data_IF_597688340016
#
_entry.id   IF_597688340016
#
_cell.length_a   1.000
_cell.length_b   1.000
_cell.length_c   1.000
_cell.angle_alpha   90.00
_cell.angle_beta   90.00
_cell.angle_gamma   90.00
#
_symmetry.space_group_name_H-M   'P 1'
#
loop_
_entity.id
_entity.type
_entity.pdbx_description
1 polymer ?
#
# COMPACT_ATOMS: atom_id res chain seq x y z
N UNK A 1 2.57 -7.53 -14.23
CA UNK A 1 2.31 -6.94 -12.56
C UNK A 1 0.48 -6.46 -13.05
N UNK A 2 0.25 -5.43 -13.43
CA UNK A 2 -1.09 -5.95 -13.78
C UNK A 2 -2.29 -7.02 -14.25
N UNK A 3 -1.96 -7.58 -15.26
CA UNK A 3 -2.28 -8.99 -15.59
C UNK A 3 -2.59 -10.03 -14.47
N UNK A 4 -1.75 -9.58 -13.32
CA UNK A 4 -1.64 -10.72 -12.09
C UNK A 4 -2.55 -10.22 -10.95
N UNK A 5 -2.60 -8.82 -10.98
CA UNK A 5 -3.87 -7.91 -10.06
C UNK A 5 -5.27 -8.90 -10.60
N UNK A 6 -5.38 -8.18 -11.87
CA UNK A 6 -6.93 -8.59 -12.80
C UNK A 6 -6.65 -10.36 -12.76
N UNK A 7 -5.95 -11.12 -12.35
CA UNK A 7 -6.36 -12.60 -11.63
C UNK A 7 -6.53 -12.68 -10.42
N UNK A 8 -5.37 -12.18 -9.61
CA UNK A 8 -6.00 -12.18 -8.33
C UNK A 8 -7.89 -11.65 -7.87
N UNK A 9 -7.90 -10.46 -8.71
CA UNK A 9 -9.51 -9.82 -8.56
C UNK A 9 -10.50 -10.83 -8.74
N UNK A 10 -9.82 -11.61 -9.56
CA UNK A 10 -10.94 -13.34 -10.11
C UNK A 10 -11.18 -13.91 -8.98
N UNK A 11 -9.97 -14.17 -8.41
CA UNK A 11 -9.93 -15.37 -7.38
C UNK A 11 -10.53 -14.69 -6.36
N UNK A 12 -10.76 -13.49 -5.89
CA UNK A 12 -11.35 -13.06 -4.67
C UNK A 12 -12.74 -12.89 -5.41
N UNK A 13 -13.19 -12.22 -6.46
CA UNK A 13 -14.72 -12.93 -7.06
C UNK A 13 -14.97 -14.26 -6.75
N UNK A 14 -13.91 -15.21 -7.05
CA UNK A 14 -14.67 -16.41 -6.66
C UNK A 14 -15.00 -16.95 -5.08
N UNK A 15 -13.71 -16.36 -4.60
CA UNK A 15 -14.29 -16.46 -3.15
C UNK A 15 -15.29 -15.87 -2.35
N UNK A 16 -15.84 -15.02 -3.35
CA UNK A 16 -17.38 -13.83 -2.46
C UNK A 16 -18.35 -14.82 -3.05
N UNK A 17 -18.34 -15.48 -4.59
CA UNK A 17 -19.33 -16.55 -4.71
C UNK A 17 -19.50 -18.00 -3.69
N UNK A 18 -18.43 -18.52 -3.25
CA UNK A 18 -18.08 -19.66 -2.61
C UNK A 18 -18.87 -18.90 -1.20
N UNK A 19 -18.66 -17.87 -0.79
CA UNK A 19 -19.21 -17.40 1.12
C UNK A 19 -20.37 -17.33 0.34
N UNK A 20 -20.96 -16.84 -0.70
CA UNK A 20 -22.36 -16.47 -0.85
C UNK A 20 -23.23 -18.26 -0.46
N UNK A 21 -22.86 -19.00 -1.55
CA UNK A 21 -23.07 -20.39 -1.71
C UNK A 21 -23.11 -20.68 -0.29
N UNK A 22 -22.10 -20.78 0.62
CA UNK A 22 -22.27 -21.20 1.70
C UNK A 22 -23.19 -20.97 2.68
N UNK A 23 -23.30 -19.52 2.92
CA UNK A 23 -24.49 -18.89 3.62
C UNK A 23 -25.45 -19.34 3.13
N UNK A 24 -25.95 -19.58 1.41
CA UNK A 24 -27.54 -20.17 1.18
C UNK A 24 -27.64 -21.81 2.03
N UNK A 25 -26.33 -22.91 1.99
CA UNK A 25 -26.06 -23.58 2.37
C UNK A 25 -26.72 -24.03 3.52
N UNK A 26 -26.13 -22.46 4.66
CA UNK A 26 -26.50 -22.38 5.80
C UNK A 26 -27.85 -22.56 6.32
N UNK A 27 -28.50 -21.41 5.50
CA UNK A 27 -30.03 -21.02 5.64
C UNK A 27 -30.86 -22.01 5.12
N UNK A 28 -30.49 -22.97 4.11
CA UNK A 28 -30.93 -24.05 4.33
C UNK A 28 -31.30 -24.94 4.81
N UNK A 29 -30.01 -25.73 5.53
CA UNK A 29 -29.60 -25.91 6.86
C UNK A 29 -30.23 -25.66 8.03
N UNK A 30 -31.02 -24.06 8.44
CA UNK A 30 -31.59 -23.70 9.48
C UNK A 30 -33.24 -23.68 9.55
N UNK A 31 -33.51 -23.53 7.98
CA UNK A 31 -35.00 -23.03 7.76
C UNK A 31 -35.47 -24.95 7.88
N UNK A 32 -34.55 -25.69 7.81
CA UNK A 32 -34.88 -27.17 7.59
C UNK A 32 -35.85 -27.13 9.82
N UNK A 33 -35.31 -26.48 10.62
CA UNK A 33 -35.03 -26.46 12.05
C UNK A 33 -37.26 -26.34 12.03
N UNK A 34 -37.24 -25.13 10.72
CA UNK A 34 -39.28 -25.13 10.93
C UNK A 34 -39.46 -25.83 9.80
N UNK A 35 -39.13 -27.17 10.03
CA UNK A 35 -40.09 -28.38 9.15
C UNK A 35 -41.57 -28.06 9.02
N UNK A 36 -41.71 -27.93 7.28
CA UNK A 36 -43.24 -27.81 6.54
C UNK A 36 -44.37 -28.38 7.11
N UNK A 37 -43.81 -30.17 7.93
CA UNK A 37 -44.48 -31.26 8.32
C UNK A 37 -44.92 -30.25 10.00
N UNK A 38 -43.92 -29.92 10.74
CA UNK A 38 -44.09 -29.15 12.38
C UNK A 38 -44.95 -28.09 11.88
N UNK A 39 -44.46 -27.21 11.28
CA UNK A 39 -45.78 -25.79 10.83
C UNK A 39 -46.86 -26.58 10.65
N UNK A 40 -47.47 -27.35 9.96
CA UNK A 40 -48.16 -27.71 9.53
C UNK A 40 -49.25 -28.36 10.47
N UNK A 41 -48.88 -29.19 11.46
CA UNK A 41 -48.77 -29.64 12.62
C UNK A 41 -49.59 -28.98 13.64
N UNK A 42 -48.58 -27.64 13.57
CA UNK A 42 -48.71 -26.16 14.56
C UNK A 42 -49.88 -25.65 14.29
N UNK A 43 -50.10 -25.27 12.89
CA UNK A 43 -51.08 -25.22 12.43
C UNK A 43 -52.49 -25.67 12.47
N UNK A 44 -52.36 -26.82 12.51
CA UNK A 44 -53.72 -27.80 12.63
C UNK A 44 -54.33 -27.37 14.24
N UNK A 45 -52.94 -27.79 15.38
CA UNK A 45 -53.61 -27.57 16.73
C UNK A 45 -53.92 -25.77 16.73
N UNK A 46 -53.57 -24.83 16.28
CA UNK A 46 -54.19 -23.35 16.41
C UNK A 46 -55.86 -23.71 15.99
N UNK A 47 -55.75 -23.83 14.22
CA UNK A 47 -57.08 -24.01 13.85
C UNK A 47 -58.29 -24.88 14.74
N UNK A 48 -57.64 -26.05 15.47
CA UNK A 48 -58.71 -26.91 16.39
C UNK A 48 -59.02 -26.12 17.54
N UNK A 49 -57.81 -25.02 18.59
CA UNK A 49 -58.03 -24.17 19.42
C UNK A 49 -59.12 -23.13 19.05
N UNK A 50 -58.97 -22.81 17.72
CA UNK A 50 -59.65 -21.67 17.23
C UNK A 50 -61.12 -22.01 17.10
N UNK A 51 -61.46 -23.21 16.70
CA UNK A 51 -63.46 -24.31 16.63
C UNK A 51 -63.68 -24.76 17.93
N UNK A 52 -62.58 -25.24 19.40
CA UNK A 52 -63.10 -25.06 20.51
C UNK A 52 -63.72 -24.10 20.82
N UNK A 53 -62.84 -22.80 21.11
CA UNK A 53 -63.05 -21.90 21.38
C UNK A 53 -64.31 -20.84 21.05
N UNK A 54 -64.87 -21.31 19.36
CA UNK A 54 -65.89 -21.20 19.19
C UNK A 54 -67.16 -21.58 19.33
N UNK A 55 -67.14 -23.13 19.80
CA UNK A 55 -67.85 -23.87 19.91
C UNK A 55 -68.49 -23.32 21.84
N UNK A 56 -67.57 -23.56 22.09
CA UNK A 56 -67.71 -22.63 24.02
C UNK A 56 -68.41 -21.32 23.65
N UNK A 57 -67.71 -20.90 23.30
CA UNK A 57 -68.35 -19.00 23.14
C UNK A 57 -70.00 -18.52 22.47
N UNK A 58 -70.11 -20.21 21.78
CA UNK A 58 -72.00 -20.47 21.21
C UNK A 58 -72.47 -21.44 22.47
N UNK A 59 -71.96 -22.21 23.10
CA UNK A 59 -72.73 -22.91 24.62
C UNK A 59 -72.98 -21.45 25.41
N UNK A 60 -72.06 -20.69 25.83
CA UNK A 60 -72.03 -19.58 26.81
C UNK A 60 -73.48 -18.92 26.43
N UNK A 61 -73.66 -18.68 24.87
CA UNK A 61 -75.18 -18.57 24.64
C UNK A 61 -76.67 -18.65 24.35
N UNK A 62 -76.54 -20.26 24.55
CA UNK A 62 -77.45 -21.03 24.21
C UNK A 62 -78.34 -20.87 25.56
N UNK A 63 -79.88 -21.15 24.86
CA UNK A 63 -81.04 -20.78 26.18
C UNK A 63 -81.92 -21.50 26.19
N UNK A 64 -82.21 -22.05 25.16
CA UNK A 64 -82.93 -23.40 24.95
C UNK A 64 -82.29 -25.01 25.59
N UNK A 65 -82.92 -25.74 26.29
CA UNK A 65 -82.21 -26.91 26.50
C UNK A 65 -81.78 -27.87 25.38
N UNK A 66 -82.64 -27.51 24.51
CA UNK A 66 -81.94 -28.20 23.33
C UNK A 66 -80.91 -27.98 22.23
N UNK A 67 -80.80 -26.48 22.51
CA UNK A 67 -79.55 -25.93 22.22
C UNK A 67 -78.26 -25.99 22.88
N UNK A 68 -78.28 -26.17 24.45
CA UNK A 68 -77.47 -26.62 25.21
C UNK A 68 -77.00 -27.76 24.89
N UNK A 69 -78.44 -28.82 24.28
CA UNK A 69 -77.23 -30.11 24.09
C UNK A 69 -76.92 -30.46 23.11
N UNK A 70 -77.17 -29.51 21.47
CA UNK A 70 -76.39 -29.45 20.14
C UNK A 70 -74.85 -28.97 20.44
N UNK A 71 -74.81 -27.64 21.11
CA UNK A 71 -73.27 -27.31 21.52
C UNK A 71 -72.40 -27.93 22.22
N UNK A 72 -72.96 -28.68 23.50
CA UNK A 72 -72.16 -30.02 24.22
C UNK A 72 -71.69 -30.67 23.05
N UNK A 73 -72.79 -31.06 22.33
CA UNK A 73 -72.03 -32.48 21.27
C UNK A 73 -70.66 -32.01 20.32
N UNK A 74 -71.61 -30.34 20.00
CA UNK A 74 -70.44 -29.81 18.83
C UNK A 74 -68.70 -29.15 19.33
N UNK A 75 -68.74 -29.08 21.27
CA UNK A 75 -67.64 -28.86 21.75
C UNK A 75 -66.78 -30.25 22.40
N UNK A 76 -67.63 -31.17 22.33
CA UNK A 76 -67.52 -32.94 22.79
C UNK A 76 -66.54 -32.83 21.19
N UNK A 77 -67.00 -32.84 19.97
CA UNK A 77 -66.21 -33.09 18.77
C UNK A 77 -65.05 -32.30 18.31
N UNK A 78 -65.17 -30.84 19.10
CA UNK A 78 -64.06 -29.73 19.01
C UNK A 78 -62.91 -30.29 19.29
N UNK A 79 -63.03 -30.68 21.32
CA UNK A 79 -62.03 -31.37 21.93
C UNK A 79 -61.56 -32.20 21.12
N UNK A 80 -62.48 -33.29 20.92
CA UNK A 80 -61.78 -34.63 20.35
C UNK A 80 -60.93 -34.40 18.56
N UNK A 81 -61.51 -33.26 18.35
CA UNK A 81 -60.25 -32.69 17.00
C UNK A 81 -59.21 -31.69 17.67
N UNK A 82 -59.04 -31.06 18.83
CA UNK A 82 -57.72 -30.51 19.23
C UNK A 82 -56.80 -31.91 19.72
N UNK A 83 -57.27 -32.93 20.43
CA UNK A 83 -56.84 -33.86 21.38
C UNK A 83 -55.99 -34.76 20.02
N UNK A 84 -57.01 -34.95 19.09
CA UNK A 84 -55.98 -35.93 17.41
C UNK A 84 -55.34 -34.69 17.06
N UNK A 85 -55.39 -33.22 16.85
CA UNK A 85 -53.91 -32.54 16.06
C UNK A 85 -52.52 -32.58 17.56
N UNK A 86 -53.30 -32.20 18.65
CA UNK A 86 -52.09 -32.43 19.58
C UNK A 86 -51.18 -33.65 19.59
N UNK A 87 -51.92 -35.10 19.85
CA UNK A 87 -51.49 -35.97 19.74
C UNK A 87 -50.66 -36.49 18.41
N UNK A 88 -51.40 -35.58 17.57
CA UNK A 88 -50.30 -35.84 15.99
C UNK A 88 -48.95 -34.91 16.15
N UNK A 89 -49.01 -33.52 16.47
CA UNK A 89 -47.65 -32.94 16.83
C UNK A 89 -46.77 -33.56 18.02
N UNK A 90 -47.52 -34.32 18.76
CA UNK A 90 -46.28 -34.83 19.93
C UNK A 90 -45.84 -35.88 19.47
N UNK A 91 -46.79 -36.86 18.25
CA UNK A 91 -45.90 -37.89 17.65
C UNK A 91 -45.41 -37.65 16.55
N UNK A 92 -45.44 -36.65 16.02
CA UNK A 92 -44.47 -36.20 14.72
C UNK A 92 -43.11 -35.44 15.83
N UNK A 93 -42.81 -34.95 16.96
CA UNK A 93 -42.10 -34.30 17.92
C UNK A 93 -41.12 -35.86 18.40
N UNK A 94 -41.93 -36.96 18.84
CA UNK A 94 -41.58 -38.13 19.81
C UNK A 94 -40.28 -38.82 18.10
N UNK A 95 -41.13 -38.80 17.26
CA UNK A 95 -40.45 -39.57 15.68
C UNK A 95 -38.74 -38.96 15.72
N UNK A 96 -39.24 -37.56 15.86
CA UNK A 96 -37.97 -37.33 15.42
C UNK A 96 -36.48 -36.76 16.26
N UNK A 97 -36.93 -36.77 17.94
CA UNK A 97 -36.38 -36.70 18.77
C UNK A 97 -34.76 -37.61 19.62
N UNK A 98 -34.00 -38.30 18.25
CA UNK A 98 -32.45 -38.21 18.22
C UNK A 98 -31.57 -38.26 17.81
N UNK A 99 -31.56 -39.16 16.42
CA UNK A 99 -30.54 -39.56 15.36
C UNK A 99 -31.04 -38.13 14.17
N UNK A 100 -32.56 -37.66 13.86
CA UNK A 100 -32.60 -37.03 13.13
C UNK A 100 -32.06 -35.36 13.45
N UNK A 101 -32.23 -35.05 14.07
CA UNK A 101 -31.63 -33.81 15.01
C UNK A 101 -30.37 -34.14 15.16
N UNK A 102 -29.73 -35.02 15.58
CA UNK A 102 -28.68 -34.90 15.52
C UNK A 102 -27.67 -35.04 14.27
N UNK A 103 -28.43 -35.70 13.14
CA UNK A 103 -27.95 -34.89 12.02
C UNK A 103 -28.36 -33.92 11.32
N UNK A 104 -28.99 -33.60 11.55
CA UNK A 104 -29.30 -31.63 11.05
C UNK A 104 -28.68 -31.19 11.79
N UNK A 105 -28.20 -31.43 13.23
CA UNK A 105 -27.49 -30.59 14.14
C UNK A 105 -25.70 -30.16 13.77
N UNK A 106 -25.38 -31.26 12.95
CA UNK A 106 -23.85 -31.96 12.14
C UNK A 106 -24.02 -31.45 10.79
N UNK A 107 -25.34 -31.37 10.47
CA UNK A 107 -25.56 -30.74 9.15
C UNK A 107 -25.33 -28.93 9.15
N UNK A 108 -25.85 -28.48 10.22
CA UNK A 108 -25.32 -27.00 10.27
C UNK A 108 -24.39 -26.80 10.81
N UNK A 109 -23.72 -27.34 11.95
CA UNK A 109 -22.37 -27.74 12.34
C UNK A 109 -20.96 -27.70 11.15
N UNK A 110 -21.30 -28.53 10.04
CA UNK A 110 -20.68 -28.26 8.67
C UNK A 110 -20.87 -27.18 8.06
N UNK A 111 -22.18 -26.56 7.42
CA UNK A 111 -22.20 -25.90 7.14
C UNK A 111 -21.24 -24.64 7.78
N UNK A 112 -21.74 -23.78 8.53
CA UNK A 112 -21.04 -23.27 9.61
C UNK A 112 -19.06 -23.10 9.52
N UNK A 113 -18.78 -24.57 9.70
CA UNK A 113 -17.32 -24.70 9.35
C UNK A 113 -17.03 -24.11 8.38
N UNK A 114 -17.61 -24.85 7.10
CA UNK A 114 -17.78 -24.39 5.43
C UNK A 114 -17.65 -22.74 5.82
N UNK A 115 -18.83 -21.80 6.10
CA UNK A 115 -19.03 -20.85 5.87
C UNK A 115 -17.50 -19.82 6.51
N UNK A 116 -16.67 -20.80 7.34
CA UNK A 116 -15.72 -20.11 8.47
C UNK A 116 -14.39 -20.18 7.56
N UNK A 117 -14.42 -20.60 6.81
CA UNK A 117 -13.69 -21.33 5.97
C UNK A 117 -13.20 -20.61 4.51
N UNK A 118 -14.74 -20.38 4.08
CA UNK A 118 -15.00 -19.56 3.06
C UNK A 118 -14.75 -17.89 3.61
N UNK A 119 -15.01 -17.54 4.45
CA UNK A 119 -14.72 -16.55 4.98
C UNK A 119 -13.28 -16.20 5.31
N UNK A 120 -12.16 -17.18 5.79
CA UNK A 120 -10.61 -16.74 5.85
C UNK A 120 -10.17 -16.72 4.53
N UNK A 121 -10.82 -17.69 3.38
CA UNK A 121 -10.48 -18.04 1.95
C UNK A 121 -10.52 -16.00 0.94
N UNK A 122 -11.85 -15.57 1.79
CA UNK A 122 -12.09 -13.75 1.32
C UNK A 122 -10.86 -13.04 1.61
N UNK A 123 -10.68 -13.38 3.15
CA UNK A 123 -9.47 -12.70 3.77
C UNK A 123 -8.12 -12.78 3.34
N UNK A 124 -7.64 -14.10 2.64
CA UNK A 124 -6.13 -14.46 2.36
C UNK A 124 -6.54 -13.26 0.42
N UNK A 125 -7.56 -13.96 0.00
CA UNK A 125 -7.65 -13.45 -1.41
C UNK A 125 -7.91 -12.14 -1.65
N UNK A 126 -7.96 -11.40 -0.09
CA UNK A 126 -8.01 -9.81 -0.78
C UNK A 126 -6.78 -9.70 -0.36
N UNK A 127 -5.57 -9.70 0.71
CA UNK A 127 -4.61 -10.00 1.16
C UNK A 127 -3.81 -10.31 -0.63
N UNK A 128 -3.56 -10.77 -1.52
CA UNK A 128 -3.19 -11.33 -2.16
C UNK A 128 -3.62 -10.63 -3.62
N UNK A 129 -4.38 -9.77 -3.31
CA UNK A 129 -4.49 -8.23 -4.51
C UNK A 129 -4.25 -7.40 -4.01
N UNK A 130 -3.83 -7.09 -2.45
CA UNK A 130 -3.42 -5.75 -1.96
C UNK A 130 -1.64 -6.08 -2.52
N UNK A 131 -1.18 -7.35 -2.45
CA UNK A 131 0.00 -7.17 -2.28
C UNK A 131 0.63 -7.39 -3.62
N UNK A 132 -0.20 -7.76 -5.00
CA UNK A 132 -0.22 -7.42 -6.23
C UNK A 132 -0.22 -6.50 -6.83
N UNK A 133 -1.20 -5.56 -6.24
CA UNK A 133 -1.12 -3.93 -6.51
C UNK A 133 0.08 -3.51 -5.95
N UNK A 134 1.14 -3.06 -4.41
CA UNK A 134 1.85 -2.99 -4.02
C UNK A 134 3.03 -3.38 -4.96
N UNK A 135 2.79 -4.64 -5.56
CA UNK A 135 3.98 -4.91 -6.91
C UNK A 135 3.70 -4.26 -8.22
N UNK A 136 2.69 -3.39 -8.29
CA UNK A 136 2.48 -2.78 -9.10
C UNK A 136 2.97 -1.40 -9.25
N UNK A 137 2.35 -0.40 -7.79
CA UNK A 137 3.09 0.61 -7.40
C UNK A 137 4.88 0.82 -7.57
N UNK A 138 5.19 -0.58 -6.65
CA UNK A 138 6.87 -0.63 -6.88
C UNK A 138 7.74 -0.89 -8.12
N UNK A 139 6.60 -1.37 -9.00
CA UNK A 139 7.23 -1.60 -10.46
C UNK A 139 7.00 -0.20 -11.18
N UNK A 140 5.89 0.98 -11.21
CA UNK A 140 5.90 2.15 -11.69
C UNK A 140 7.09 2.86 -11.05
N UNK A 141 7.12 2.78 -9.84
CA UNK A 141 7.99 3.82 -9.31
C UNK A 141 9.88 3.32 -9.69
N UNK A 142 10.24 1.60 -10.34
CA UNK A 142 11.21 1.57 -10.77
C UNK A 142 11.18 2.13 -12.41
N UNK A 143 9.94 2.38 -12.89
CA UNK A 143 10.22 2.85 -14.50
C UNK A 143 10.09 4.57 -14.40
N UNK A 144 9.91 4.86 -13.53
CA UNK A 144 10.04 6.54 -13.00
C UNK A 144 11.14 7.21 -12.89
N UNK A 145 12.09 6.09 -11.39
CA UNK A 145 13.29 6.37 -11.58
C UNK A 145 14.20 5.91 -12.82
N UNK A 146 13.70 5.09 -13.29
CA UNK A 146 14.65 4.57 -14.99
C UNK A 146 13.93 5.83 -15.92
N UNK A 147 13.25 6.50 -15.82
CA UNK A 147 12.85 7.52 -16.88
C UNK A 147 13.46 8.89 -16.72
N UNK A 148 13.75 8.90 -15.16
CA UNK A 148 14.70 10.46 -14.33
C UNK A 148 16.15 10.23 -14.76
N UNK A 149 16.40 9.12 -14.65
CA UNK A 149 18.01 8.64 -15.15
C UNK A 149 18.36 8.65 -16.27
N UNK A 150 17.28 7.98 -17.54
CA UNK A 150 17.69 8.84 -19.01
C UNK A 150 17.75 10.34 -18.72
N UNK A 151 16.53 10.82 -18.75
CA UNK A 151 16.28 12.12 -19.01
C UNK A 151 17.52 13.13 -18.35
N UNK A 152 18.45 12.82 -17.31
CA UNK A 152 19.55 13.09 -16.68
C UNK A 152 20.49 12.92 -17.45
N UNK A 153 20.56 11.35 -18.54
CA UNK A 153 21.85 11.13 -19.13
C UNK A 153 21.08 12.26 -20.44
N UNK A 154 19.88 12.45 -21.20
CA UNK A 154 20.29 13.30 -22.04
C UNK A 154 19.96 14.44 -21.89
N UNK A 155 20.15 15.14 -20.75
CA UNK A 155 20.14 16.37 -20.62
C UNK A 155 21.50 17.00 -20.59
N UNK A 156 22.61 15.70 -19.92
CA UNK A 156 23.40 16.16 -19.73
C UNK A 156 24.60 16.70 -21.01
N UNK A 157 24.53 17.67 -20.67
CA UNK A 157 25.67 18.37 -22.37
C UNK A 157 27.00 17.44 -21.92
N UNK A 158 27.40 17.34 -23.47
CA UNK A 158 28.41 16.66 -23.84
C UNK A 158 29.54 17.54 -24.45
N UNK A 159 28.91 18.94 -24.23
CA UNK A 159 29.85 20.10 -24.76
C UNK A 159 29.65 20.86 -23.65
N UNK A 160 31.57 20.73 -23.32
CA UNK A 160 32.10 21.51 -22.40
C UNK A 160 32.93 22.41 -22.88
N UNK A 161 32.47 24.02 -21.68
CA UNK A 161 32.52 25.01 -22.80
C UNK A 161 33.65 25.89 -21.62
N UNK A 162 34.65 26.89 -21.91
CA UNK A 162 35.18 27.41 -21.14
C UNK A 162 34.56 28.64 -20.74
N UNK A 163 34.29 28.87 -19.11
CA UNK A 163 33.47 29.56 -18.63
C UNK A 163 33.63 31.15 -18.57
N UNK A 164 35.04 31.51 -19.08
CA UNK A 164 35.47 32.72 -19.67
C UNK A 164 36.24 32.63 -20.29
N UNK A 165 36.52 33.81 -20.47
CA UNK A 165 37.66 34.25 -21.67
C UNK A 165 39.14 34.48 -20.70
N UNK A 166 40.29 33.33 -21.23
CA UNK A 166 41.64 33.38 -20.81
C UNK A 166 42.38 32.38 -22.07
N UNK A 167 43.47 32.22 -21.43
CA UNK A 167 44.95 31.37 -22.45
C UNK A 167 44.71 29.80 -21.80
N UNK A 168 44.57 28.85 -22.50
CA UNK A 168 45.13 27.44 -21.81
C UNK A 168 46.28 27.53 -21.45
N UNK A 169 46.14 26.71 -20.19
CA UNK A 169 47.51 26.82 -19.69
C UNK A 169 48.05 25.20 -20.25
N UNK A 170 46.78 24.15 -19.52
CA UNK A 170 47.15 22.96 -19.57
C UNK A 170 45.97 22.48 -20.16
N UNK A 171 45.64 21.37 -20.44
CA UNK A 171 44.99 19.77 -21.01
C UNK A 171 45.29 18.51 -20.27
N UNK A 172 44.13 18.40 -19.60
CA UNK A 172 44.57 16.78 -18.84
C UNK A 172 44.08 16.04 -19.31
N UNK A 173 43.53 16.32 -20.54
CA UNK A 173 42.72 14.60 -21.38
C UNK A 173 43.03 14.63 -22.65
N UNK A 174 43.40 14.10 -23.22
CA UNK A 174 43.01 13.42 -24.61
C UNK A 174 42.15 12.64 -25.44
N UNK A 175 41.62 12.64 -26.33
CA UNK A 175 40.94 11.44 -26.88
C UNK A 175 41.03 10.34 -26.93
N UNK A 176 39.99 9.42 -26.30
CA UNK A 176 39.94 8.20 -25.77
C UNK A 176 40.24 8.15 -24.18
N UNK A 177 40.35 9.02 -23.67
CA UNK A 177 40.30 9.30 -22.26
C UNK A 177 38.86 9.60 -21.36
N UNK A 178 38.88 8.82 -20.31
CA UNK A 178 37.35 8.59 -19.26
C UNK A 178 37.80 9.41 -18.45
N UNK A 179 36.57 10.73 -18.59
CA UNK A 179 36.69 11.44 -17.32
C UNK A 179 35.56 11.35 -16.65
N UNK A 180 35.38 11.65 -15.57
CA UNK A 180 34.13 11.83 -14.77
C UNK A 180 33.93 13.16 -14.51
N UNK A 181 32.71 13.41 -13.73
CA UNK A 181 32.37 14.96 -13.54
C UNK A 181 32.79 15.91 -12.79
N UNK A 182 33.59 15.38 -11.86
CA UNK A 182 34.49 16.15 -10.98
C UNK A 182 36.18 15.79 -11.56
N UNK A 183 36.40 15.69 -12.64
CA UNK A 183 37.50 15.35 -13.24
C UNK A 183 38.09 17.15 -13.79
N UNK A 184 38.98 17.69 -13.13
CA UNK A 184 39.80 18.90 -13.85
C UNK A 184 40.13 18.81 -15.37
N UNK A 185 39.12 19.11 -16.54
CA UNK A 185 39.69 19.48 -17.56
C UNK A 185 40.40 20.30 -18.51
N UNK A 186 40.61 21.36 -17.85
CA UNK A 186 41.24 22.15 -18.69
C UNK A 186 41.64 23.13 -17.32
N UNK A 187 42.94 24.08 -17.28
CA UNK A 187 43.51 24.57 -16.60
C UNK A 187 43.28 25.91 -17.41
N UNK A 188 42.37 27.29 -17.31
CA UNK A 188 42.41 28.57 -17.81
C UNK A 188 43.01 29.66 -17.03
N UNK A 189 43.57 30.84 -17.63
CA UNK A 189 44.50 31.67 -16.93
C UNK A 189 44.32 33.01 -17.63
N UNK A 190 43.72 33.84 -17.15
CA UNK A 190 43.85 35.06 -17.78
C UNK A 190 45.34 35.96 -17.18
N UNK A 191 46.13 36.45 -18.76
CA UNK A 191 47.96 36.79 -18.88
C UNK A 191 47.32 38.28 -19.26
N UNK A 192 46.29 38.53 -19.23
CA UNK A 192 46.40 40.50 -18.77
C UNK A 192 46.85 41.04 -17.75
N UNK A 193 46.79 40.38 -16.96
CA UNK A 193 47.67 40.68 -15.45
C UNK A 193 48.28 39.23 -15.27
N UNK A 194 49.73 39.62 -14.89
CA UNK A 194 50.55 38.86 -14.60
C UNK A 194 51.34 39.38 -12.64
N UNK A 195 50.83 38.81 -12.12
CA UNK A 195 51.87 38.70 -11.08
C UNK A 195 53.06 37.76 -10.91
N UNK A 196 54.04 38.30 -10.36
CA UNK A 196 55.51 37.91 -10.32
C UNK A 196 55.84 37.83 -8.73
N UNK A 197 55.88 36.70 -8.04
CA UNK A 197 56.40 36.18 -7.21
C UNK A 197 58.06 36.20 -7.13
N UNK A 198 58.86 36.77 -6.10
CA UNK A 198 60.05 36.94 -5.62
C UNK A 198 60.21 36.75 -4.19
N UNK A 199 61.67 36.23 -3.88
CA UNK A 199 61.90 35.08 -2.58
C UNK A 199 62.91 36.80 -2.48
N UNK A 200 62.77 37.53 -1.22
CA UNK A 200 64.07 38.25 -1.01
C UNK A 200 64.17 38.49 0.49
N UNK A 201 65.47 37.95 0.67
CA UNK A 201 66.47 38.39 1.70
C UNK A 201 66.05 39.36 2.61
N UNK A 202 66.20 38.67 4.35
CA UNK A 202 65.41 39.89 5.55
C UNK A 202 66.55 40.73 6.10
N UNK A 203 67.75 41.21 5.13
CA UNK A 203 68.72 42.25 5.02
C UNK A 203 68.08 43.19 3.74
N UNK A 204 67.29 42.90 2.50
CA UNK A 204 67.00 43.90 2.01
C UNK A 204 65.67 44.15 2.26
N UNK A 205 64.96 43.56 2.67
CA UNK A 205 63.56 43.87 3.10
C UNK A 205 63.16 45.20 3.52
N UNK A 206 64.32 45.59 4.43
CA UNK A 206 64.47 46.74 5.23
C UNK A 206 63.80 48.24 4.34
N UNK A 207 64.50 48.04 2.86
CA UNK A 207 64.78 49.21 1.97
C UNK A 207 63.40 48.81 0.98
N UNK A 208 62.57 48.16 0.86
CA UNK A 208 61.55 48.04 0.10
C UNK A 208 60.16 48.02 0.65
N UNK A 209 59.16 48.68 -0.47
CA UNK A 209 57.91 49.27 0.01
C UNK A 209 56.76 49.19 -0.59
N UNK A 210 55.55 49.10 -0.23
CA UNK A 210 54.87 48.76 -1.37
C UNK A 210 54.45 50.29 -2.21
N UNK A 211 54.24 49.65 -3.42
CA UNK A 211 54.15 50.96 -4.57
C UNK A 211 55.65 51.18 -5.06
N UNK A 212 56.26 50.99 -4.69
CA UNK A 212 58.16 50.88 -5.36
C UNK A 212 58.20 50.10 -7.31
N UNK A 213 58.36 50.96 -7.73
CA UNK A 213 58.85 50.75 -9.06
C UNK A 213 59.73 49.62 -8.95
N UNK A 214 59.55 48.41 -10.01
CA UNK A 214 60.31 47.54 -10.28
C UNK A 214 60.93 47.23 -11.30
N UNK A 215 62.27 47.26 -11.50
CA UNK A 215 62.47 46.59 -13.00
C UNK A 215 62.61 44.95 -13.37
N UNK A 216 62.43 44.34 -13.91
CA UNK A 216 61.98 43.21 -14.00
C UNK A 216 62.80 42.51 -15.43
N UNK A 217 64.00 41.73 -15.30
CA UNK A 217 64.42 41.42 -17.04
C UNK A 217 64.42 39.71 -16.65
N UNK A 218 64.16 39.07 -17.43
CA UNK A 218 63.93 37.75 -17.87
C UNK A 218 65.19 37.09 -18.40
N UNK A 219 65.90 36.57 -18.27
CA UNK A 219 67.08 35.93 -18.97
C UNK A 219 66.63 35.15 -20.24
N UNK A 220 65.37 34.55 -20.17
CA UNK A 220 64.73 33.76 -21.64
C UNK A 220 64.26 34.82 -22.26
N UNK A 221 63.73 36.34 -22.15
CA UNK A 221 63.37 37.09 -23.04
C UNK A 221 65.09 38.67 -23.31
N UNK A 222 65.49 38.08 -23.52
CA UNK A 222 66.91 39.12 -23.73
C UNK A 222 66.23 40.29 -24.48
N UNK A 223 66.42 41.54 -23.76
CA UNK A 223 65.82 42.54 -24.69
C UNK A 223 64.79 43.29 -24.16
N UNK A 224 63.80 42.51 -23.67
CA UNK A 224 62.92 42.71 -23.11
C UNK A 224 62.90 43.33 -21.63
N UNK A 225 62.38 44.44 -21.04
CA UNK A 225 62.48 44.86 -19.81
C UNK A 225 60.90 45.16 -19.44
N UNK A 226 60.09 44.59 -18.29
CA UNK A 226 58.77 44.79 -17.70
C UNK A 226 58.99 45.78 -16.27
N UNK A 227 58.32 46.96 -16.58
CA UNK A 227 58.06 47.68 -15.47
C UNK A 227 56.94 47.05 -14.72
N UNK A 228 57.19 46.87 -13.22
CA UNK A 228 56.56 46.41 -12.61
C UNK A 228 55.97 47.16 -11.14
N UNK A 229 55.09 47.19 -9.97
CA UNK A 229 55.37 48.01 -9.22
C UNK A 229 54.81 46.90 -8.09
N UNK A 230 55.90 47.31 -6.44
CA UNK A 230 55.24 46.05 -5.73
C UNK A 230 53.83 46.55 -4.91
N UNK A 231 53.24 45.50 -5.03
CA UNK A 231 51.78 45.32 -5.00
C UNK A 231 51.52 45.35 -2.91
N UNK A 232 51.71 44.00 -2.71
CA UNK A 232 51.64 43.46 -1.47
C UNK A 232 52.88 42.84 -0.85
N UNK A 233 52.81 42.53 0.23
CA UNK A 233 54.18 42.24 1.14
C UNK A 233 54.30 41.09 2.20
N UNK A 234 53.59 40.06 1.59
CA UNK A 234 53.43 38.51 2.56
C UNK A 234 53.91 38.42 3.69
N UNK A 235 53.92 38.80 5.16
CA UNK A 235 55.22 38.40 5.81
C UNK A 235 55.45 36.87 6.32
N UNK A 236 56.03 35.97 5.46
CA UNK A 236 56.31 34.63 5.89
C UNK A 236 57.58 34.59 6.47
N UNK A 237 57.39 33.57 7.49
CA UNK A 237 59.12 32.68 8.03
C UNK A 237 58.74 31.48 7.72
N UNK A 238 59.66 31.63 7.32
CA UNK A 238 59.58 29.57 6.48
C UNK A 238 60.98 29.40 7.33
N UNK A 239 60.90 28.46 7.68
CA UNK A 239 61.56 27.60 9.05
C UNK A 239 62.92 26.30 8.22
N UNK A 240 62.93 26.54 7.01
CA UNK A 240 64.13 25.51 6.36
C UNK A 240 65.05 25.82 5.69
N UNK A 241 64.82 27.58 5.35
CA UNK A 241 65.98 28.09 4.38
C UNK A 241 65.93 29.38 4.73
N UNK A 242 66.77 30.41 5.05
CA UNK A 242 66.93 31.59 5.42
C UNK A 242 66.98 32.78 4.18
N UNK A 243 65.38 32.29 3.59
CA UNK A 243 65.07 32.93 2.30
C UNK A 243 63.85 32.96 2.36
N UNK A 244 63.08 34.15 2.30
CA UNK A 244 61.38 34.52 2.65
C UNK A 244 60.85 34.95 0.92
N UNK A 245 59.99 33.74 0.60
CA UNK A 245 59.20 33.98 -0.66
C UNK A 245 58.05 34.92 -0.30
N UNK A 246 58.02 36.47 -1.35
CA UNK A 246 56.69 36.96 -1.48
C UNK A 246 56.09 37.36 -2.93
N UNK A 247 55.23 36.96 -3.11
CA UNK A 247 54.09 37.04 -4.25
C UNK A 247 53.81 38.66 -4.94
#
# INVERSE_FOLDING_TARGET
KERQVTAKERDLLQAEINLRNAKIALEKAQDVYEWPDIRTAQLQVCGAKELLAYALRNLDKATSPSDIEAWTDIVEGAEATLSIAEDRLEAIFAAYDTEEVAIKKLQVELAQGRLEDTQRDIEDAQRDVEDAQRDVEDAQRDVEDAQEALDEALNTSLEITAPCDGTVLDIKFYEGDMVTKDSPIIVLADLSQMEMRITIGQDTIISIRPGMSAEINLDALPGKNFSGKVDYMLPQKSATSQTVTYE
#
